data_IF_781146353210
#
_entry.id   IF_781146353210
#
_cell.length_a   1.000
_cell.length_b   1.000
_cell.length_c   1.000
_cell.angle_alpha   90.00
_cell.angle_beta   90.00
_cell.angle_gamma   90.00
#
_symmetry.space_group_name_H-M   'P 1'
#
loop_
_entity.id
_entity.type
_entity.pdbx_description
1 polymer ?
#
# COMPACT_ATOMS: atom_id res chain seq x y z
N UNK A 1 25.48 -1.59 -26.11
CA UNK A 1 24.18 -2.21 -24.66
C UNK A 1 23.65 -1.13 -24.95
N UNK A 2 22.37 -0.99 -24.93
CA UNK A 2 21.30 0.06 -24.92
C UNK A 2 20.74 0.40 -24.12
N UNK A 3 20.78 1.07 -23.31
CA UNK A 3 20.37 1.96 -22.12
C UNK A 3 19.38 1.98 -22.35
N UNK A 4 18.63 0.60 -21.93
CA UNK A 4 16.86 0.69 -21.44
C UNK A 4 16.44 1.98 -20.68
N UNK A 5 15.35 3.02 -21.41
CA UNK A 5 15.54 4.20 -21.17
C UNK A 5 14.90 4.00 -19.80
N UNK A 6 15.49 4.30 -18.70
CA UNK A 6 14.64 3.82 -17.08
C UNK A 6 13.75 5.10 -16.88
N UNK A 7 12.28 4.73 -17.70
CA UNK A 7 11.20 6.13 -17.52
C UNK A 7 10.81 5.90 -15.81
N UNK A 8 11.19 7.00 -15.42
CA UNK A 8 11.50 7.49 -14.04
C UNK A 8 9.84 8.14 -13.98
N UNK A 9 8.96 7.53 -12.87
CA UNK A 9 7.65 8.11 -12.79
C UNK A 9 7.70 8.94 -11.36
N UNK A 10 8.76 10.14 -11.27
CA UNK A 10 9.01 10.71 -10.10
C UNK A 10 7.11 11.29 -9.06
N UNK A 11 6.18 11.36 -9.61
CA UNK A 11 5.28 11.67 -9.25
C UNK A 11 4.84 10.34 -8.11
N UNK A 12 4.09 9.28 -8.74
CA UNK A 12 4.10 7.98 -8.22
C UNK A 12 4.98 7.65 -6.83
N UNK A 13 6.44 8.09 -7.48
CA UNK A 13 7.40 7.55 -6.44
C UNK A 13 7.25 8.30 -5.00
N UNK A 14 7.63 9.74 -5.41
CA UNK A 14 6.96 10.48 -4.36
C UNK A 14 5.55 10.41 -3.51
N UNK A 15 4.36 10.21 -4.08
CA UNK A 15 3.53 9.71 -3.06
C UNK A 15 3.29 8.20 -2.84
N UNK A 16 4.32 7.20 -3.46
CA UNK A 16 4.51 6.46 -2.32
C UNK A 16 5.09 6.24 -1.20
N UNK A 17 6.32 7.02 -1.35
CA UNK A 17 7.57 7.28 -0.49
C UNK A 17 6.72 8.27 0.74
N UNK A 18 5.92 9.19 0.32
CA UNK A 18 5.09 9.78 1.63
C UNK A 18 4.48 9.11 2.50
N UNK A 19 3.30 8.07 1.34
CA UNK A 19 2.44 7.35 1.93
C UNK A 19 3.39 6.36 2.77
N UNK A 20 4.49 5.54 2.27
CA UNK A 20 5.56 5.07 3.40
C UNK A 20 5.84 5.22 4.64
N UNK A 21 6.71 6.71 4.53
CA UNK A 21 7.22 7.26 5.70
C UNK A 21 5.95 7.22 6.75
N UNK A 22 4.46 7.89 6.00
CA UNK A 22 3.57 8.21 7.34
C UNK A 22 3.38 6.82 7.75
N UNK A 23 3.51 5.43 7.26
CA UNK A 23 3.33 4.09 7.57
C UNK A 23 4.75 3.36 8.38
N UNK A 24 5.57 4.01 8.35
CA UNK A 24 6.80 3.74 9.06
C UNK A 24 6.62 4.49 10.22
N UNK A 25 6.06 5.87 10.26
CA UNK A 25 6.18 6.99 11.41
C UNK A 25 5.29 6.00 12.52
N UNK A 26 4.19 5.31 12.08
CA UNK A 26 3.48 4.17 12.71
C UNK A 26 4.16 3.99 13.45
N UNK A 27 5.00 2.92 12.71
CA UNK A 27 6.23 1.61 13.27
C UNK A 27 6.48 2.11 14.39
N UNK A 28 7.78 3.32 14.11
CA UNK A 28 8.15 3.92 14.85
C UNK A 28 7.64 4.74 16.24
N UNK A 29 6.19 5.05 16.19
CA UNK A 29 5.86 5.58 17.24
C UNK A 29 5.36 4.59 18.19
N UNK A 30 4.95 3.40 17.39
CA UNK A 30 4.28 2.29 18.28
C UNK A 30 5.69 1.63 18.87
N UNK A 31 6.88 1.51 18.47
CA UNK A 31 7.78 1.45 19.32
C UNK A 31 8.55 2.19 19.98
N UNK A 32 8.81 3.33 20.07
CA UNK A 32 8.75 4.38 20.94
C UNK A 32 8.07 4.80 21.96
N UNK A 33 6.71 4.66 22.05
CA UNK A 33 5.83 3.79 23.34
C UNK A 33 5.98 3.36 24.00
N UNK A 34 6.12 1.48 23.48
CA UNK A 34 6.99 0.43 24.03
C UNK A 34 8.16 0.62 24.77
N UNK A 35 8.99 1.59 24.32
CA UNK A 35 10.37 1.57 24.85
C UNK A 35 10.41 2.54 25.95
N UNK A 36 9.98 4.04 25.22
CA UNK A 36 9.84 4.94 26.37
C UNK A 36 8.21 5.51 26.32
N UNK A 37 7.35 5.20 27.21
CA UNK A 37 6.24 6.02 27.71
C UNK A 37 5.67 7.22 27.23
N UNK A 38 5.89 7.60 26.72
CA UNK A 38 5.60 9.67 26.46
C UNK A 38 4.43 10.30 27.01
N UNK A 39 3.87 10.95 27.51
CA UNK A 39 2.70 11.49 27.90
C UNK A 39 2.14 12.04 26.89
N UNK A 40 2.73 12.50 25.38
CA UNK A 40 2.23 13.65 24.34
C UNK A 40 1.68 12.32 23.50
N UNK A 41 2.07 10.98 23.48
CA UNK A 41 1.53 10.04 22.76
C UNK A 41 0.45 9.34 23.59
N UNK A 42 -0.43 8.74 22.49
CA UNK A 42 -1.60 8.07 22.93
C UNK A 42 -1.12 6.78 23.58
N UNK A 43 -1.32 6.10 24.87
CA UNK A 43 -0.84 4.92 25.29
C UNK A 43 -0.68 3.95 24.32
N UNK A 44 0.12 3.11 24.75
CA UNK A 44 0.49 1.66 23.80
C UNK A 44 -0.24 0.50 23.66
N UNK A 45 -1.57 0.62 24.68
CA UNK A 45 -3.06 0.15 24.05
C UNK A 45 -3.53 0.74 23.53
N UNK A 46 -3.85 1.91 22.84
CA UNK A 46 -3.96 2.59 21.48
C UNK A 46 -3.79 2.33 20.01
N UNK A 47 -2.31 1.75 20.11
CA UNK A 47 -1.24 2.21 19.17
C UNK A 47 -1.53 0.24 18.63
N UNK A 48 -2.08 -0.65 19.85
CA UNK A 48 -2.86 -2.45 19.58
C UNK A 48 -3.74 -2.09 19.60
N UNK A 49 -4.65 -2.84 18.87
CA UNK A 49 -6.00 -3.45 19.38
C UNK A 49 -6.30 -4.47 20.16
N UNK A 50 -5.34 -5.23 21.05
CA UNK A 50 -5.04 -6.22 21.61
C UNK A 50 -5.47 -7.59 20.94
N UNK A 51 -5.72 -7.82 20.30
CA UNK A 51 -6.64 -8.50 19.64
C UNK A 51 -5.52 -10.14 18.87
N UNK A 52 -4.28 -9.79 19.03
CA UNK A 52 -3.36 -10.12 18.03
C UNK A 52 -1.75 -9.94 19.04
N UNK A 53 -0.79 -11.05 19.16
CA UNK A 53 0.38 -10.80 19.79
C UNK A 53 0.81 -10.08 19.19
N UNK A 54 1.91 -9.29 19.81
CA UNK A 54 2.88 -8.31 19.46
C UNK A 54 3.84 -8.55 18.56
N UNK A 55 4.01 -9.58 19.03
CA UNK A 55 5.48 -9.96 18.05
C UNK A 55 5.00 -10.18 16.72
N UNK A 56 4.11 -10.89 16.65
CA UNK A 56 3.23 -11.04 14.88
C UNK A 56 2.95 -9.75 14.20
N UNK A 57 2.21 -8.43 15.31
CA UNK A 57 2.29 -7.58 14.83
C UNK A 57 3.10 -7.17 13.68
N UNK A 58 4.38 -7.06 14.70
CA UNK A 58 5.81 -6.51 14.22
C UNK A 58 6.44 -7.11 13.36
N UNK A 59 5.64 -8.64 12.78
CA UNK A 59 6.62 -9.52 11.71
C UNK A 59 5.73 -8.36 10.75
N UNK A 60 4.53 -8.70 11.04
CA UNK A 60 3.47 -8.28 9.67
C UNK A 60 3.82 -6.91 9.06
N UNK A 61 4.54 -5.76 10.15
CA UNK A 61 4.57 -4.63 9.92
C UNK A 61 5.65 -4.53 9.28
N UNK A 62 6.95 -5.66 9.32
CA UNK A 62 8.36 -5.17 8.84
C UNK A 62 7.97 -6.12 7.39
N UNK A 63 7.12 -6.96 7.36
CA UNK A 63 6.54 -7.84 6.00
C UNK A 63 6.28 -6.77 4.85
N UNK A 64 5.18 -5.89 5.21
CA UNK A 64 4.93 -4.93 5.01
C UNK A 64 5.48 -3.72 4.55
N UNK A 65 6.17 -3.26 5.06
CA UNK A 65 7.16 -2.29 5.10
C UNK A 65 8.45 -3.01 3.53
N UNK A 66 8.71 -4.28 3.70
CA UNK A 66 9.60 -4.97 2.91
C UNK A 66 8.85 -4.99 1.61
N UNK A 67 8.09 -5.44 1.32
CA UNK A 67 6.90 -5.29 0.19
C UNK A 67 7.13 -3.98 -0.42
N UNK A 68 6.26 -3.11 0.37
CA UNK A 68 6.16 -1.77 0.08
C UNK A 68 7.37 -1.23 -0.45
N UNK A 69 8.66 -1.05 -0.02
CA UNK A 69 9.87 -0.83 -0.57
C UNK A 69 10.17 -1.99 -1.30
N UNK A 70 10.38 -3.28 -1.78
CA UNK A 70 10.23 -3.94 -2.92
C UNK A 70 9.39 -3.37 -3.93
N UNK A 71 7.97 -3.01 -4.24
CA UNK A 71 7.53 -2.11 -5.13
C UNK A 71 8.08 -1.06 -4.91
N UNK A 72 8.49 -0.20 -4.78
CA UNK A 72 8.54 1.13 -4.80
C UNK A 72 9.92 1.20 -5.71
N UNK A 73 11.15 0.45 -4.67
CA UNK A 73 11.88 0.02 -6.34
C UNK A 73 12.39 -0.60 -7.23
N UNK A 74 11.23 -1.17 -7.68
CA UNK A 74 10.92 -2.09 -9.15
C UNK A 74 10.32 -1.20 -9.49
N UNK A 75 9.19 0.25 -9.16
CA UNK A 75 9.06 1.41 -10.17
C UNK A 75 10.12 2.16 -10.17
N UNK A 76 10.85 2.28 -9.21
CA UNK A 76 12.08 3.57 -9.46
C UNK A 76 13.10 2.70 -10.24
N UNK A 77 13.38 2.12 -10.22
CA UNK A 77 14.07 1.03 -11.18
C UNK A 77 13.54 0.94 -12.80
N UNK A 78 12.57 1.14 -12.96
CA UNK A 78 11.76 0.64 -14.28
C UNK A 78 11.96 -0.06 -14.81
N UNK A 79 12.23 -1.44 -13.58
CA UNK A 79 11.92 -2.67 -13.88
C UNK A 79 10.69 -3.53 -13.90
N UNK A 80 9.40 -2.64 -13.26
CA UNK A 80 8.20 -3.16 -13.83
C UNK A 80 8.01 -3.72 -15.02
N UNK A 81 7.82 -4.90 -15.40
CA UNK A 81 6.92 -5.62 -16.40
C UNK A 81 5.68 -5.60 -15.68
N UNK A 82 4.52 -4.38 -16.42
CA UNK A 82 3.64 -4.18 -16.94
C UNK A 82 2.64 -5.29 -16.73
N UNK A 83 2.33 -6.11 -15.49
CA UNK A 83 1.20 -7.61 -15.75
C UNK A 83 -0.51 -7.37 -15.44
N UNK A 84 -0.98 -7.03 -16.55
CA UNK A 84 -2.64 -6.63 -16.46
C UNK A 84 -2.79 -7.53 -15.46
N UNK A 85 -3.13 -8.99 -15.42
CA UNK A 85 -3.24 -9.78 -14.12
C UNK A 85 -3.27 -9.99 -13.06
N UNK A 86 -1.79 -9.26 -12.43
CA UNK A 86 -1.39 -8.80 -11.71
C UNK A 86 -1.83 -7.32 -10.56
N UNK A 87 -1.75 -6.79 -11.80
CA UNK A 87 -2.38 -5.48 -11.13
C UNK A 87 -3.87 -4.94 -10.90
N UNK A 88 -4.52 -5.82 -11.80
CA UNK A 88 -6.15 -6.12 -11.45
C UNK A 88 -6.29 -6.82 -10.36
N UNK A 89 -5.72 -7.81 -10.02
CA UNK A 89 -5.90 -8.67 -8.61
C UNK A 89 -5.27 -7.69 -7.60
N UNK A 90 -4.66 -6.75 -7.58
CA UNK A 90 -3.80 -6.44 -6.73
C UNK A 90 -4.63 -5.01 -6.64
N UNK A 91 -4.88 -4.30 -7.41
CA UNK A 91 -6.15 -3.64 -6.91
C UNK A 91 -7.79 -3.84 -6.27
N UNK A 92 -8.18 -4.81 -7.06
CA UNK A 92 -9.24 -5.57 -6.65
C UNK A 92 -9.01 -5.61 -4.96
N UNK A 93 -8.29 -6.33 -5.18
CA UNK A 93 -7.87 -6.61 -3.21
C UNK A 93 -7.64 -5.08 -2.37
N UNK A 94 -6.65 -4.63 -2.55
CA UNK A 94 -6.60 -3.60 -2.47
C UNK A 94 -7.82 -2.53 -2.04
N UNK A 95 -8.34 -2.17 -3.02
CA UNK A 95 -10.26 -1.62 -3.41
C UNK A 95 -11.06 -1.93 -1.71
N UNK A 96 -11.19 -3.46 -2.10
CA UNK A 96 -11.50 -4.09 -0.82
C UNK A 96 -11.34 -4.05 0.68
N UNK A 97 -10.07 -4.58 0.17
CA UNK A 97 -9.29 -3.58 1.84
C UNK A 97 -9.73 -2.31 2.64
N UNK A 98 -9.34 -1.47 1.39
CA UNK A 98 -9.70 -0.15 1.55
C UNK A 98 -11.20 0.14 2.23
N UNK A 99 -12.01 -0.62 1.32
CA UNK A 99 -13.67 -0.19 1.77
C UNK A 99 -13.51 -1.09 3.26
N UNK A 100 -13.51 -2.15 3.32
CA UNK A 100 -13.11 -2.54 4.70
C UNK A 100 -13.05 -2.13 5.89
N UNK A 101 -11.50 -1.39 5.49
CA UNK A 101 -11.05 -0.66 6.65
C UNK A 101 -11.65 0.54 6.71
N UNK A 102 -12.22 1.58 5.70
CA UNK A 102 -12.76 2.78 5.59
C UNK A 102 -14.18 2.89 6.56
N UNK A 103 -14.84 1.17 6.19
CA UNK A 103 -16.41 0.95 7.16
C UNK A 103 -16.07 0.92 9.02
N UNK A 104 -15.04 0.15 8.87
CA UNK A 104 -14.43 -0.04 10.12
C UNK A 104 -13.49 1.47 11.03
N UNK A 105 -13.10 2.51 9.90
CA UNK A 105 -12.92 3.65 10.66
C UNK A 105 -13.92 4.39 11.04
N UNK A 106 -15.09 4.65 10.02
CA UNK A 106 -16.58 5.60 10.45
C UNK A 106 -16.98 4.57 11.41
N UNK A 107 -17.49 3.57 11.86
CA UNK A 107 -18.03 2.96 12.57
C UNK A 107 -17.20 3.15 13.92
N UNK A 108 -16.10 2.85 14.31
CA UNK A 108 -15.66 3.09 15.11
C UNK A 108 -14.97 4.51 15.43
N UNK A 109 -15.61 5.84 15.12
CA UNK A 109 -16.13 6.86 15.20
C UNK A 109 -17.47 7.17 15.54
N UNK A 110 -18.38 6.11 15.51
CA UNK A 110 -19.97 6.71 15.13
C UNK A 110 -20.63 5.86 16.60
N UNK A 111 -20.16 4.58 16.36
CA UNK A 111 -21.26 3.61 17.39
C UNK A 111 -20.60 2.89 18.17
N UNK A 112 -19.59 3.20 18.71
CA UNK A 112 -19.04 2.72 20.15
C UNK A 112 -17.42 2.65 20.51
N UNK A 113 -17.04 3.59 21.41
CA UNK A 113 -15.73 3.52 21.46
C UNK A 113 -15.22 2.73 22.75
N UNK A 114 -16.19 2.21 23.65
CA UNK A 114 -15.83 1.06 24.40
C UNK A 114 -15.43 0.06 23.99
N UNK A 115 -15.35 -0.84 22.79
CA UNK A 115 -15.31 -1.47 22.28
C UNK A 115 -13.65 -1.79 21.84
N UNK A 116 -13.00 -2.77 22.39
CA UNK A 116 -11.31 -2.64 21.94
C UNK A 116 -10.69 -3.03 20.64
N UNK A 117 -12.12 -3.57 20.23
CA UNK A 117 -11.75 -3.77 18.56
C UNK A 117 -12.06 -2.85 17.68
N UNK A 118 -13.08 -2.02 18.01
CA UNK A 118 -13.76 -0.91 17.35
C UNK A 118 -13.00 0.73 18.01
N UNK A 119 -12.58 0.62 18.99
CA UNK A 119 -11.97 1.81 19.69
C UNK A 119 -10.39 2.27 19.00
N UNK A 120 -10.03 0.99 18.47
CA UNK A 120 -8.45 0.70 17.54
C UNK A 120 -8.31 1.70 16.92
N UNK A 121 -8.99 3.05 16.86
CA UNK A 121 -8.73 3.99 15.81
C UNK A 121 -7.44 4.37 15.27
N UNK A 122 -6.43 4.37 15.26
CA UNK A 122 -5.02 4.80 15.10
C UNK A 122 -4.88 3.43 14.75
N UNK A 123 -4.71 2.18 14.70
CA UNK A 123 -4.32 1.00 13.32
C UNK A 123 -5.24 0.91 11.86
N UNK A 124 -6.80 1.63 12.58
CA UNK A 124 -7.54 1.91 11.09
C UNK A 124 -7.21 2.71 10.05
N UNK A 125 -6.72 3.78 10.98
CA UNK A 125 -6.26 4.82 9.95
C UNK A 125 -5.06 4.75 9.44
N UNK A 126 -4.01 3.90 9.70
CA UNK A 126 -2.72 3.50 9.03
C UNK A 126 -2.95 2.29 8.15
N UNK A 127 -4.07 1.36 8.40
CA UNK A 127 -4.53 0.49 7.20
C UNK A 127 -4.90 1.11 6.18
N UNK A 128 -6.10 2.43 6.49
CA UNK A 128 -6.54 3.43 5.09
C UNK A 128 -4.88 3.83 4.11
N UNK A 129 -4.23 3.91 5.31
CA UNK A 129 -3.04 4.82 4.32
C UNK A 129 -2.14 3.84 3.24
N UNK A 130 -2.34 2.11 3.74
CA UNK A 130 -1.43 1.16 3.67
C UNK A 130 -2.57 1.04 2.22
N UNK A 131 -3.49 1.13 2.55
CA UNK A 131 -4.69 0.19 1.25
C UNK A 131 -4.59 1.50 0.36
N UNK A 132 -4.16 2.72 0.84
CA UNK A 132 -4.29 4.20 -0.50
C UNK A 132 -2.92 3.55 -1.51
N UNK A 133 -1.98 3.31 -0.85
CA UNK A 133 -0.79 2.85 -1.27
C UNK A 133 -0.85 1.70 -2.03
N UNK A 134 -1.54 0.50 -1.99
CA UNK A 134 -1.83 -0.42 -2.89
C UNK A 134 -2.54 -0.49 -3.71
N UNK A 135 -3.40 0.83 -3.85
CA UNK A 135 -4.59 1.34 -4.81
C UNK A 135 -3.42 2.20 -5.83
N UNK A 136 -2.78 3.02 -5.48
CA UNK A 136 -1.94 3.86 -6.09
C UNK A 136 -0.98 2.92 -6.99
N UNK A 137 -0.40 1.91 -6.31
CA UNK A 137 0.03 0.81 -6.98
C UNK A 137 -0.37 0.43 -8.11
N UNK A 138 -1.44 -0.29 -7.50
CA UNK A 138 -2.73 -0.82 -8.54
C UNK A 138 -3.46 0.53 -10.05
N UNK A 139 -3.36 1.32 -9.44
CA UNK A 139 -3.69 2.30 -10.83
C UNK A 139 -2.40 2.11 -11.83
N UNK A 140 -1.48 2.51 -11.17
CA UNK A 140 -0.09 2.58 -11.82
C UNK A 140 0.32 1.17 -12.83
N UNK A 141 0.04 0.07 -12.38
CA UNK A 141 0.39 -1.21 -12.76
C UNK A 141 -0.91 -1.29 -13.90
N UNK A 142 -2.18 -0.89 -13.59
CA UNK A 142 -3.27 -1.07 -14.50
C UNK A 142 -3.10 -0.46 -16.08
N UNK A 143 -2.85 1.47 -15.73
CA UNK A 143 -3.10 2.07 -16.58
C UNK A 143 -1.45 2.25 -17.42
N UNK A 144 -0.42 1.47 -16.93
CA UNK A 144 0.30 1.22 -17.75
C UNK A 144 0.82 -0.64 -18.49
N UNK A 145 -0.24 -1.08 -17.96
CA UNK A 145 -0.32 -2.57 -18.77
C UNK A 145 -1.61 -2.38 -19.62
N UNK A 146 -2.58 -1.71 -19.64
CA UNK A 146 -3.29 -1.25 -20.76
C UNK A 146 -2.89 -0.93 -21.75
N UNK A 147 -1.44 0.10 -21.88
CA UNK A 147 -0.82 0.63 -22.96
C UNK A 147 -0.10 -0.65 -23.93
N UNK A 148 0.55 -1.54 -22.85
CA UNK A 148 1.07 -2.69 -23.79
C UNK A 148 0.51 -3.32 -24.59
N UNK A 149 -0.70 -4.17 -24.09
CA UNK A 149 -1.84 -4.92 -24.85
C UNK A 149 -2.24 -4.12 -25.50
N UNK A 150 -2.53 -3.06 -25.85
CA UNK A 150 -2.77 -2.13 -27.04
C UNK A 150 -1.68 -2.25 -28.07
N UNK A 151 -0.48 -1.92 -27.65
CA UNK A 151 0.26 -1.98 -29.08
C UNK A 151 0.78 -2.99 -29.67
N UNK A 152 0.76 -4.08 -28.73
CA UNK A 152 0.61 -5.56 -29.04
C UNK A 152 -0.41 -5.95 -29.95
N UNK A 153 -1.46 -5.49 -29.73
CA UNK A 153 -2.62 -5.71 -30.79
C UNK A 153 -2.79 -5.31 -31.64
N UNK A 154 -2.46 -4.03 -31.78
CA UNK A 154 -1.96 -3.43 -33.24
C UNK A 154 -0.88 -3.31 -33.72
N UNK A 155 0.12 -4.24 -33.50
CA UNK A 155 1.42 -4.99 -34.11
C UNK A 155 1.09 -6.48 -34.95
N UNK A 156 0.50 -6.91 -33.77
CA UNK A 156 -0.27 -8.21 -34.45
C UNK A 156 -1.29 -8.01 -35.71
N UNK A 157 -2.36 -6.85 -35.45
CA UNK A 157 -2.91 -6.50 -37.14
C UNK A 157 -1.73 -5.85 -38.14
N UNK A 158 -1.01 -5.26 -37.83
CA UNK A 158 -0.23 -4.72 -38.78
C UNK A 158 0.29 -5.80 -39.69
N UNK A 159 0.73 -6.79 -39.19
CA UNK A 159 1.50 -8.05 -39.37
C UNK A 159 1.00 -8.96 -40.13
N UNK A 160 -0.68 -9.07 -39.72
CA UNK A 160 -1.60 -10.12 -40.76
C UNK A 160 -2.19 -9.62 -41.81
N UNK A 161 -2.19 -8.17 -41.80
CA UNK A 161 -2.66 -7.83 -43.42
C UNK A 161 -1.53 -7.57 -44.44
N UNK A 162 0.02 -7.64 -43.67
CA UNK A 162 0.85 -7.53 -44.84
C UNK A 162 1.73 -8.86 -45.61
N UNK A 163 0.35 -9.87 -44.75
CA UNK A 163 0.71 -11.33 -45.23
C UNK A 163 -0.69 -11.66 -46.46
#
# INVERSE_FOLDING_TARGET
>A
MEGKQIIKYPRYSVVLIALLSIFCFRVFSQLLQKFYPVGFLPPFEDWQSGAVPYWLLVVAQFLIILVCLIVILKISLGRVIPRNRTGKICLFLGAIYLMVMLFRLIVGLTIAPEHSWFGARIPTFFHTVLASFLVTVGVFHYQHGKQENYRNALQGSNNANTQ
#
